data_IF_367056401015
#
_entry.id   IF_367056401015
#
_cell.length_a   1.000
_cell.length_b   1.000
_cell.length_c   1.000
_cell.angle_alpha   90.00
_cell.angle_beta   90.00
_cell.angle_gamma   90.00
#
_symmetry.space_group_name_H-M   'P 1'
#
loop_
_entity.id
_entity.type
_entity.pdbx_description
1 polymer ?
#
# COMPACT_ATOMS: atom_id res chain seq x y z
N UNK A 1 12.02 -18.49 2.61
CA UNK A 1 13.17 -17.86 2.97
C UNK A 1 14.33 -18.24 4.25
N UNK A 2 12.88 -18.48 5.37
CA UNK A 2 14.25 -19.16 6.74
C UNK A 2 14.86 -20.78 6.64
N UNK A 3 14.09 -21.27 5.79
CA UNK A 3 14.53 -22.54 5.00
C UNK A 3 15.92 -22.32 4.10
N UNK A 4 15.80 -21.52 3.01
CA UNK A 4 17.10 -20.81 2.40
C UNK A 4 18.43 -20.25 3.01
N UNK A 5 18.22 -19.29 4.23
CA UNK A 5 18.73 -19.00 4.66
C UNK A 5 19.97 -20.24 5.77
N UNK A 6 19.40 -21.14 6.52
CA UNK A 6 19.75 -22.38 7.12
C UNK A 6 20.91 -22.70 5.70
N UNK A 7 19.99 -23.28 4.87
CA UNK A 7 20.96 -24.21 3.83
C UNK A 7 21.93 -23.63 2.53
N UNK A 8 21.65 -22.58 2.61
CA UNK A 8 22.91 -21.74 2.20
C UNK A 8 24.15 -20.92 3.62
N UNK A 9 23.77 -21.36 4.65
CA UNK A 9 24.53 -20.92 6.16
C UNK A 9 25.14 -19.24 6.05
N UNK A 10 24.16 -18.31 5.12
CA UNK A 10 24.69 -17.00 4.96
C UNK A 10 24.40 -16.10 6.85
N UNK A 11 25.10 -15.69 6.68
CA UNK A 11 25.13 -14.61 8.01
C UNK A 11 23.91 -13.80 8.21
N UNK A 12 23.35 -13.34 6.84
CA UNK A 12 22.76 -12.44 6.40
C UNK A 12 21.69 -12.86 5.13
N UNK A 13 20.37 -13.13 5.28
CA UNK A 13 19.38 -13.17 4.08
C UNK A 13 18.66 -11.73 3.92
N UNK A 14 18.37 -10.79 2.55
CA UNK A 14 17.36 -10.32 2.49
C UNK A 14 16.68 -10.55 1.67
N UNK A 15 15.06 -10.04 1.57
CA UNK A 15 14.59 -10.57 0.46
C UNK A 15 14.15 -8.94 -0.36
N UNK A 16 13.86 -9.49 -1.47
CA UNK A 16 14.33 -9.05 -2.51
C UNK A 16 13.56 -9.43 -3.74
N UNK A 17 12.75 -8.50 -4.35
CA UNK A 17 11.96 -8.35 -6.28
C UNK A 17 12.76 -7.55 -6.85
N UNK A 18 12.57 -7.52 -8.09
CA UNK A 18 12.53 -6.98 -9.28
C UNK A 18 11.19 -5.90 -9.54
N UNK A 19 11.73 -4.55 -9.18
CA UNK A 19 10.46 -4.07 -10.20
C UNK A 19 11.21 -3.10 -11.00
N UNK A 20 10.01 -2.17 -11.77
CA UNK A 20 10.72 -1.01 -13.14
C UNK A 20 11.77 -0.10 -12.60
N UNK A 21 12.53 0.13 -13.34
CA UNK A 21 14.10 1.36 -13.01
C UNK A 21 13.80 2.46 -12.63
N UNK A 22 12.18 3.25 -13.06
CA UNK A 22 12.04 4.12 -12.62
C UNK A 22 11.43 4.63 -11.75
N UNK A 23 10.99 3.74 -10.97
CA UNK A 23 10.18 3.12 -9.41
C UNK A 23 11.58 3.01 -8.61
N UNK A 24 12.78 2.31 -8.76
CA UNK A 24 13.52 2.05 -8.19
C UNK A 24 14.37 2.57 -7.01
N UNK A 25 14.08 4.13 -7.39
CA UNK A 25 14.81 4.70 -6.37
C UNK A 25 14.49 5.31 -4.91
N UNK A 26 13.02 4.69 -5.09
CA UNK A 26 12.16 4.35 -3.80
C UNK A 26 13.00 3.81 -2.49
N UNK A 27 13.19 2.65 -3.65
CA UNK A 27 13.71 1.38 -2.91
C UNK A 27 15.69 1.13 -2.20
N UNK A 28 16.15 0.16 -1.55
CA UNK A 28 17.47 -0.30 -1.73
C UNK A 28 17.67 -0.75 -2.95
N UNK A 29 18.94 -0.31 -3.63
CA UNK A 29 19.14 -1.31 -4.96
C UNK A 29 19.97 -2.60 -4.66
N UNK A 30 20.10 -3.38 -5.00
CA UNK A 30 21.49 -4.17 -4.80
C UNK A 30 21.91 -4.84 -6.07
N UNK A 31 23.07 -5.24 -6.14
CA UNK A 31 23.77 -6.61 -7.21
C UNK A 31 23.97 -7.53 -6.54
N UNK A 32 23.52 -8.41 -7.20
CA UNK A 32 23.99 -10.17 -6.69
C UNK A 32 24.71 -10.68 -7.89
N UNK A 33 25.56 -12.03 -7.38
CA UNK A 33 26.21 -12.46 -8.49
C UNK A 33 25.86 -14.24 -8.52
N UNK A 34 26.03 -14.59 -9.59
CA UNK A 34 25.59 -16.14 -9.87
C UNK A 34 25.27 -16.72 -8.48
N UNK A 35 25.51 -17.04 -7.27
CA UNK A 35 25.30 -17.81 -6.20
C UNK A 35 23.97 -16.90 -5.16
N UNK A 36 23.75 -15.61 -6.23
CA UNK A 36 22.72 -14.75 -5.47
C UNK A 36 23.28 -14.52 -3.82
N UNK A 37 24.37 -14.02 -4.12
CA UNK A 37 25.36 -12.86 -2.68
C UNK A 37 25.40 -11.75 -3.11
N UNK A 38 24.75 -10.69 -2.37
CA UNK A 38 24.94 -8.82 -2.54
C UNK A 38 25.69 -8.92 -2.47
N UNK A 39 26.84 -8.23 -3.83
CA UNK A 39 27.91 -7.52 -4.22
C UNK A 39 28.34 -5.63 -3.77
N UNK A 40 26.56 -5.49 -4.17
CA UNK A 40 26.40 -3.88 -3.81
C UNK A 40 25.28 -3.62 -3.47
N UNK A 41 24.87 -2.52 -2.39
CA UNK A 41 23.79 -2.71 -1.73
C UNK A 41 23.80 -0.82 -1.72
N UNK A 42 22.76 -0.02 -2.41
CA UNK A 42 22.63 1.78 -1.90
C UNK A 42 21.41 1.94 -1.90
N UNK A 43 21.00 2.35 -1.02
CA UNK A 43 19.74 2.58 -0.04
C UNK A 43 19.43 4.08 -0.93
N UNK A 44 17.96 3.94 -1.70
CA UNK A 44 17.31 4.92 -2.15
C UNK A 44 18.33 5.81 -3.51
N UNK A 45 18.97 5.36 -4.23
CA UNK A 45 19.50 5.86 -5.22
C UNK A 45 18.99 7.14 -6.31
N UNK A 46 20.13 7.63 -6.40
CA UNK A 46 19.30 9.01 -7.44
C UNK A 46 19.02 8.20 -9.06
N UNK A 47 20.26 7.43 -9.16
CA UNK A 47 20.43 6.69 -10.15
C UNK A 47 20.72 5.18 -9.97
N UNK A 48 19.37 4.35 -10.04
CA UNK A 48 19.14 3.01 -9.47
C UNK A 48 20.01 2.18 -10.84
N UNK A 49 20.88 0.78 -9.98
CA UNK A 49 21.62 0.32 -10.81
C UNK A 49 20.88 -0.68 -11.18
N UNK A 50 20.76 -1.26 -12.64
CA UNK A 50 19.62 -2.21 -13.78
C UNK A 50 19.93 -3.64 -13.37
N UNK A 51 19.32 -4.62 -13.72
CA UNK A 51 19.88 -5.81 -13.82
C UNK A 51 20.68 -6.05 -14.44
N UNK A 52 21.40 -7.10 -14.37
CA UNK A 52 22.34 -7.39 -15.86
C UNK A 52 21.17 -8.31 -16.35
N UNK A 53 21.53 -8.60 -17.86
CA UNK A 53 20.73 -8.54 -18.80
C UNK A 53 19.24 -8.05 -18.97
N UNK A 54 18.87 -7.18 -17.82
CA UNK A 54 17.40 -6.81 -18.25
C UNK A 54 17.87 -4.72 -17.51
N UNK A 55 17.89 -4.11 -18.35
CA UNK A 55 18.37 -2.20 -18.31
C UNK A 55 16.77 -1.94 -17.90
N UNK A 56 15.77 -2.17 -18.23
CA UNK A 56 14.18 -2.09 -17.25
C UNK A 56 13.98 -2.23 -16.22
N UNK A 57 14.96 -2.86 -15.60
CA UNK A 57 14.55 -3.83 -14.16
C UNK A 57 15.61 -3.54 -13.69
N UNK A 58 15.28 -3.57 -11.90
CA UNK A 58 16.57 -3.23 -10.79
C UNK A 58 15.74 -4.10 -9.64
N UNK A 59 16.87 -4.73 -9.13
CA UNK A 59 16.49 -6.03 -7.88
C UNK A 59 16.34 -4.76 -6.70
N UNK A 60 15.82 -5.20 -6.08
CA UNK A 60 15.12 -3.89 -5.14
C UNK A 60 15.10 -4.78 -3.47
N UNK A 61 15.31 -3.97 -2.33
CA UNK A 61 15.56 -4.79 -1.13
C UNK A 61 13.89 -4.69 -0.90
N UNK A 62 13.47 -5.44 -0.20
CA UNK A 62 11.75 -5.37 0.67
C UNK A 62 11.66 -5.01 1.91
N UNK A 63 13.43 -4.61 2.80
CA UNK A 63 13.36 -4.42 3.67
C UNK A 63 13.05 -5.43 5.00
N UNK A 64 12.81 -6.65 4.36
CA UNK A 64 12.91 -7.94 5.01
C UNK A 64 14.41 -8.33 5.56
N UNK A 65 14.74 -8.83 6.23
CA UNK A 65 16.03 -9.05 6.79
C UNK A 65 15.50 -10.35 7.76
N UNK A 66 16.94 -11.25 7.55
CA UNK A 66 17.02 -12.62 8.45
C UNK A 66 18.09 -12.52 8.93
N UNK A 67 18.56 -12.75 9.98
CA UNK A 67 19.56 -12.86 10.67
C UNK A 67 19.58 -14.29 12.05
N UNK A 68 20.94 -14.63 12.15
CA UNK A 68 20.60 -15.46 13.71
C UNK A 68 20.79 -14.25 15.03
N UNK A 69 19.90 -14.43 15.90
CA UNK A 69 19.48 -13.66 16.90
C UNK A 69 21.22 -12.80 17.71
N UNK A 70 21.83 -14.14 17.78
CA UNK A 70 23.55 -13.53 18.01
C UNK A 70 24.27 -12.43 17.63
N UNK A 71 23.61 -13.02 16.10
CA UNK A 71 24.68 -12.07 15.00
C UNK A 71 24.17 -10.94 15.14
N UNK A 72 22.84 -10.63 15.05
CA UNK A 72 22.20 -9.71 14.82
C UNK A 72 22.40 -8.11 16.40
N UNK A 73 22.39 -9.40 17.38
CA UNK A 73 22.98 -8.40 18.92
C UNK A 73 24.40 -7.62 18.58
N UNK A 74 25.19 -8.61 17.83
CA UNK A 74 26.89 -8.18 18.02
C UNK A 74 27.03 -7.15 16.84
N UNK A 75 26.33 -7.30 15.51
CA UNK A 75 26.02 -6.32 14.65
C UNK A 75 25.78 -4.68 15.51
N UNK A 76 24.47 -4.81 15.53
CA UNK A 76 23.69 -3.58 16.64
C UNK A 76 24.50 -3.13 17.21
N UNK A 77 25.58 -3.97 18.63
CA UNK A 77 26.43 -3.44 19.00
C UNK A 77 27.53 -2.58 18.66
N UNK A 78 27.73 -3.24 17.53
CA UNK A 78 29.14 -2.46 16.74
C UNK A 78 28.54 -1.16 15.69
N UNK A 79 27.28 -1.37 15.38
CA UNK A 79 26.73 -0.31 15.36
C UNK A 79 26.94 1.08 15.63
N UNK A 80 25.79 0.88 17.20
CA UNK A 80 25.94 1.37 18.41
C UNK A 80 27.01 2.40 18.04
N UNK A 81 27.60 1.67 18.73
CA UNK A 81 29.36 2.54 19.10
C UNK A 81 30.33 3.21 18.02
N UNK A 82 29.57 3.48 16.62
CA UNK A 82 29.94 4.05 15.50
C UNK A 82 29.76 5.46 15.75
N UNK A 83 30.32 6.47 15.90
CA UNK A 83 30.03 7.54 15.54
C UNK A 83 29.43 8.56 13.71
N UNK A 84 29.93 7.29 12.68
CA UNK A 84 29.67 7.69 11.52
C UNK A 84 28.63 6.65 10.84
N UNK A 85 27.77 6.27 12.15
CA UNK A 85 26.28 5.97 11.80
C UNK A 85 25.40 6.63 11.93
N UNK A 86 24.22 6.32 10.91
CA UNK A 86 22.65 6.94 10.89
C UNK A 86 21.56 5.99 11.78
N UNK A 87 22.41 4.48 12.17
CA UNK A 87 21.96 3.80 12.88
C UNK A 87 20.92 2.64 12.01
N UNK A 88 21.28 3.14 10.56
CA UNK A 88 19.84 2.03 9.48
C UNK A 88 20.27 0.85 8.73
N UNK A 89 19.13 -0.09 8.71
CA UNK A 89 19.85 -0.80 8.40
C UNK A 89 20.15 -0.48 6.67
N UNK A 90 19.27 -0.04 5.53
CA UNK A 90 19.58 0.18 4.69
C UNK A 90 20.73 1.01 4.50
N UNK A 91 21.48 2.10 4.86
CA UNK A 91 21.92 2.91 4.60
C UNK A 91 23.28 2.52 4.95
N UNK A 92 23.33 1.43 6.80
CA UNK A 92 24.54 2.05 7.43
C UNK A 92 25.19 0.11 7.22
N UNK A 93 23.96 -0.61 7.76
CA UNK A 93 24.27 -1.79 8.21
C UNK A 93 24.51 -2.80 7.11
N UNK A 94 23.68 -2.97 6.60
CA UNK A 94 23.79 -4.09 5.28
C UNK A 94 24.55 -3.83 3.79
N UNK A 95 25.37 -2.07 3.90
CA UNK A 95 26.08 -1.60 3.12
C UNK A 95 27.89 -2.31 3.81
N UNK A 96 27.80 -1.98 4.86
CA UNK A 96 28.69 -2.66 6.30
C UNK A 96 28.96 -4.05 5.58
N UNK A 97 27.98 -4.86 6.01
CA UNK A 97 28.00 -6.65 5.91
C UNK A 97 28.49 -7.18 5.21
N UNK A 98 28.15 -6.83 3.81
CA UNK A 98 28.70 -6.97 2.26
C UNK A 98 30.05 -7.51 2.34
N UNK A 99 30.69 -6.22 2.91
CA UNK A 99 32.18 -6.29 3.22
C UNK A 99 32.99 -7.58 4.15
N UNK A 100 32.12 -8.27 5.03
CA UNK A 100 32.55 -8.65 6.60
C UNK A 100 31.95 -10.06 6.20
N UNK A 101 30.69 -10.13 5.76
CA UNK A 101 29.66 -11.24 6.18
C UNK A 101 29.37 -11.86 4.80
N UNK A 102 28.94 -13.06 5.08
CA UNK A 102 28.06 -13.65 3.80
C UNK A 102 26.49 -13.12 3.86
N UNK A 103 26.40 -12.19 2.74
CA UNK A 103 24.68 -11.77 2.36
C UNK A 103 23.77 -12.37 1.18
N UNK A 104 23.12 -12.81 1.57
CA UNK A 104 22.42 -13.10 0.07
C UNK A 104 21.07 -12.81 -0.10
N UNK A 105 20.62 -12.73 -1.11
CA UNK A 105 19.45 -11.87 -1.56
C UNK A 105 18.61 -13.40 -1.77
N UNK A 106 17.54 -12.95 -1.22
CA UNK A 106 16.21 -14.36 -1.31
C UNK A 106 15.26 -13.67 -2.24
N UNK A 107 14.93 -13.90 -3.09
CA UNK A 107 14.23 -14.03 -4.66
C UNK A 107 12.28 -13.90 -4.43
N UNK A 108 11.69 -12.98 -3.74
CA UNK A 108 10.33 -13.24 -3.24
C UNK A 108 9.90 -13.65 -4.80
N UNK A 109 8.72 -13.88 -4.13
CA UNK A 109 7.75 -15.08 -5.36
C UNK A 109 8.51 -16.00 -6.50
N UNK A 110 9.99 -16.16 -6.39
CA UNK A 110 10.98 -17.35 -7.39
C UNK A 110 10.83 -18.59 -6.49
N UNK A 111 10.91 -18.56 -5.29
CA UNK A 111 10.93 -19.94 -4.56
C UNK A 111 9.79 -20.42 -4.44
N UNK A 112 9.50 -21.76 -3.94
CA UNK A 112 8.28 -22.08 -2.92
C UNK A 112 7.89 -21.53 -1.85
N UNK A 113 6.23 -21.46 -1.78
CA UNK A 113 6.22 -20.52 -0.60
C UNK A 113 4.75 -20.07 -1.38
N UNK A 114 4.01 -20.26 -0.11
CA UNK A 114 2.36 -19.05 -0.24
C UNK A 114 2.55 -17.79 -1.03
N UNK A 115 3.58 -17.23 -1.25
CA UNK A 115 3.65 -15.81 -1.68
C UNK A 115 4.14 -16.11 -3.64
N UNK A 116 4.36 -17.37 -4.00
CA UNK A 116 4.37 -17.10 -5.28
C UNK A 116 3.91 -17.28 -6.34
N UNK A 117 2.19 -17.56 -6.18
CA UNK A 117 1.53 -17.79 -6.78
C UNK A 117 1.04 -16.43 -7.11
N UNK A 118 1.01 -15.49 -6.38
CA UNK A 118 -0.07 -14.13 -6.31
C UNK A 118 1.93 -12.65 -6.59
N UNK A 119 2.46 -12.89 -6.24
CA UNK A 119 3.63 -12.19 -6.04
C UNK A 119 3.83 -10.82 -5.30
N UNK A 120 2.70 -10.84 -4.71
CA UNK A 120 2.10 -9.39 -4.48
C UNK A 120 2.54 -8.46 -3.47
N UNK A 121 3.25 -7.20 -3.81
CA UNK A 121 3.99 -6.76 -2.96
C UNK A 121 3.96 -5.01 -3.53
N UNK A 122 3.31 -4.63 -2.09
CA UNK A 122 3.22 -3.08 -2.77
C UNK A 122 4.02 -2.01 -1.63
N UNK A 123 4.29 -1.02 -1.53
CA UNK A 123 5.28 -0.15 -0.57
C UNK A 123 4.21 0.69 -0.23
N UNK A 124 3.24 1.07 -0.68
CA UNK A 124 2.65 2.04 -0.65
C UNK A 124 3.11 3.65 -0.03
N UNK A 125 4.07 3.96 -0.89
CA UNK A 125 4.39 5.17 -0.04
C UNK A 125 4.31 6.31 -1.11
N UNK A 126 2.94 6.49 -1.67
CA UNK A 126 2.76 7.66 -2.43
C UNK A 126 1.18 7.60 -2.41
N UNK A 127 0.60 9.13 -2.14
CA UNK A 127 -1.20 8.59 -2.02
C UNK A 127 -1.71 8.15 -3.47
N UNK A 128 -1.08 8.00 -4.18
CA UNK A 128 -1.73 7.31 -6.10
C UNK A 128 -0.96 5.83 -5.78
N UNK A 129 -0.19 5.50 -5.10
CA UNK A 129 0.16 3.97 -4.82
C UNK A 129 -0.88 3.74 -3.82
N UNK A 130 -1.42 4.11 -2.85
CA UNK A 130 -2.32 3.95 -2.33
C UNK A 130 -4.08 3.39 -2.87
N UNK A 131 -3.75 4.67 -3.07
CA UNK A 131 -5.38 4.55 -3.98
C UNK A 131 -5.23 3.38 -4.91
N UNK A 132 -4.48 3.67 -5.75
CA UNK A 132 -4.37 2.02 -6.62
C UNK A 132 -4.31 1.04 -6.08
N UNK A 133 -3.75 0.94 -5.02
CA UNK A 133 -3.69 -0.82 -4.65
C UNK A 133 -5.04 -1.03 -3.78
N UNK A 134 -5.70 -0.04 -3.00
CA UNK A 134 -6.93 0.16 -2.85
C UNK A 134 -7.92 -0.44 -4.67
N UNK A 135 -7.45 0.26 -5.21
CA UNK A 135 -9.18 0.39 -6.30
C UNK A 135 -8.86 -0.90 -7.31
N UNK A 136 -7.44 -1.34 -7.05
CA UNK A 136 -7.46 -2.86 -7.72
C UNK A 136 -7.93 -4.09 -7.25
N UNK A 137 -8.55 -3.75 -5.52
CA UNK A 137 -9.38 -5.07 -5.55
C UNK A 137 -10.25 -5.07 -6.13
N UNK A 138 -10.88 -4.32 -6.70
CA UNK A 138 -12.35 -4.05 -7.53
C UNK A 138 -11.72 -4.95 -9.31
N UNK A 139 -11.17 -4.92 -9.09
CA UNK A 139 -10.34 -5.71 -10.51
C UNK A 139 -11.86 -7.29 -10.52
N UNK A 140 -11.78 -7.65 -11.50
CA UNK A 140 -12.52 -8.60 -11.72
C UNK A 140 -11.51 -10.11 -11.15
N UNK A 141 -9.88 -9.66 -11.43
CA UNK A 141 -8.95 -10.45 -11.22
C UNK A 141 -7.98 -9.75 -9.76
N UNK A 142 -8.45 -9.74 -8.68
CA UNK A 142 -7.41 -8.73 -7.89
C UNK A 142 -5.72 -9.26 -7.81
N UNK A 143 -4.90 -8.11 -7.99
CA UNK A 143 -3.49 -8.64 -7.58
C UNK A 143 -3.44 -9.42 -6.85
N UNK A 144 -4.16 -9.29 -5.46
CA UNK A 144 -4.39 -10.21 -4.22
C UNK A 144 -5.59 -10.33 -3.77
N UNK A 145 -5.63 -11.85 -3.49
CA UNK A 145 -6.99 -12.81 -3.56
C UNK A 145 -7.14 -12.53 -1.52
N UNK A 146 -8.00 -11.68 -1.18
CA UNK A 146 -8.51 -10.94 0.29
C UNK A 146 -9.56 -12.54 0.85
N UNK A 147 -10.32 -12.85 -0.57
CA UNK A 147 -10.75 -14.40 -0.15
C UNK A 147 -10.34 -15.29 0.24
N UNK A 148 -8.75 -15.76 -0.10
CA UNK A 148 -7.98 -17.03 0.86
C UNK A 148 -8.57 -17.02 1.72
N UNK A 149 -8.97 -18.68 1.85
CA UNK A 149 -8.73 -19.32 3.29
C UNK A 149 -7.33 -19.34 3.59
N UNK A 150 -6.99 -20.07 2.65
CA UNK A 150 -5.28 -20.69 3.37
C UNK A 150 -4.30 -20.18 3.72
N UNK A 151 -4.31 -18.97 3.91
CA UNK A 151 -3.57 -17.72 4.13
C UNK A 151 -4.34 -16.31 4.48
N UNK A 152 -5.23 -15.95 5.80
CA UNK A 152 -6.13 -15.74 6.10
C UNK A 152 -5.59 -13.91 7.35
N UNK A 153 -6.12 -12.51 6.43
CA UNK A 153 -4.96 -11.70 6.96
C UNK A 153 -6.26 -11.11 8.19
N UNK A 154 -5.39 -11.10 9.18
CA UNK A 154 -6.22 -11.22 10.67
C UNK A 154 -6.02 -9.54 11.05
N UNK A 155 -7.14 -8.99 11.06
CA UNK A 155 -7.45 -7.69 11.36
C UNK A 155 -8.02 -7.24 12.97
N UNK A 156 -8.38 -6.47 13.24
CA UNK A 156 -9.72 -5.94 14.73
C UNK A 156 -11.02 -5.99 13.16
N UNK A 157 -12.11 -6.76 13.87
CA UNK A 157 -13.25 -6.21 13.15
C UNK A 157 -14.23 -5.88 13.98
N UNK A 158 -15.01 -4.78 14.11
CA UNK A 158 -15.37 -4.24 15.04
C UNK A 158 -17.15 -5.13 14.73
N UNK A 159 -17.44 -5.14 15.58
CA UNK A 159 -19.09 -5.35 15.58
C UNK A 159 -19.74 -4.53 15.15
N UNK A 160 -20.26 -4.67 13.85
CA UNK A 160 -21.33 -3.69 13.43
C UNK A 160 -22.33 -4.23 12.56
N UNK A 161 -23.52 -3.94 12.48
CA UNK A 161 -24.70 -4.46 11.66
C UNK A 161 -24.19 -4.64 10.23
N UNK A 162 -24.51 -5.75 9.57
CA UNK A 162 -24.94 -5.89 8.13
C UNK A 162 -24.88 -4.64 7.36
N UNK A 163 -24.06 -4.04 6.26
CA UNK A 163 -24.50 -3.46 5.25
C UNK A 163 -26.11 -3.44 4.45
N UNK A 164 -26.15 -2.11 4.53
CA UNK A 164 -27.93 -1.83 4.05
C UNK A 164 -27.89 -0.92 3.17
N UNK A 165 -28.54 -0.94 1.71
CA UNK A 165 -29.14 -0.27 0.54
C UNK A 165 -30.59 -0.89 0.45
N UNK A 166 -30.93 0.89 0.66
CA UNK A 166 -32.09 0.87 0.63
C UNK A 166 -32.78 2.56 -0.32
N UNK A 167 -33.78 1.98 -0.68
CA UNK A 167 -34.47 3.60 -1.68
C UNK A 167 -34.52 4.69 -0.39
N UNK A 168 -34.23 5.95 -0.91
CA UNK A 168 -34.09 7.06 -0.62
C UNK A 168 -35.74 7.33 -0.19
N UNK A 169 -36.19 8.57 0.50
CA UNK A 169 -37.03 8.92 0.97
C UNK A 169 -38.13 9.42 -0.30
N UNK A 170 -37.55 10.07 -1.13
CA UNK A 170 -38.50 10.38 -2.69
C UNK A 170 -38.84 8.88 -2.96
N UNK A 171 -38.23 7.82 -2.94
CA UNK A 171 -38.48 6.44 -3.79
C UNK A 171 -37.37 6.18 -4.70
N UNK A 172 -36.33 7.07 -4.52
CA UNK A 172 -35.06 7.22 -5.25
C UNK A 172 -34.10 5.72 -4.75
N UNK A 173 -34.22 4.59 -5.80
CA UNK A 173 -33.62 3.37 -5.44
C UNK A 173 -31.80 3.78 -5.24
N UNK A 174 -31.44 3.27 -3.87
CA UNK A 174 -29.79 3.06 -3.50
C UNK A 174 -29.04 2.19 -4.76
N UNK A 175 -28.02 2.70 -5.29
CA UNK A 175 -27.07 1.72 -6.16
C UNK A 175 -25.68 1.50 -5.16
N UNK A 176 -25.83 0.24 -6.13
CA UNK A 176 -23.90 -0.13 -5.59
C UNK A 176 -23.65 -0.94 -6.89
N UNK A 177 -22.45 -0.52 -7.25
CA UNK A 177 -21.81 -1.78 -8.41
C UNK A 177 -20.27 -0.97 -8.35
N UNK A 178 -19.54 -2.63 -8.52
CA UNK A 178 -18.34 -2.61 -8.87
C UNK A 178 -17.76 -2.00 -7.68
N UNK A 179 -18.20 -2.61 -6.58
CA UNK A 179 -17.75 -1.54 -4.94
C UNK A 179 -17.16 -2.71 -4.22
N UNK A 180 -16.56 -2.52 -2.98
CA UNK A 180 -16.23 -3.10 -1.56
C UNK A 180 -17.16 -2.63 -0.68
N UNK A 181 -18.05 -3.00 0.19
CA UNK A 181 -18.70 -2.42 1.01
C UNK A 181 -18.48 -2.81 2.48
N UNK A 182 -18.00 -2.24 3.50
CA UNK A 182 -18.01 -3.05 4.54
C UNK A 182 -18.61 -3.25 5.59
N UNK A 183 -19.11 -3.76 6.61
CA UNK A 183 -20.30 -3.69 7.86
C UNK A 183 -20.55 -2.31 7.95
N UNK A 184 -22.04 -2.08 8.47
CA UNK A 184 -22.66 -1.09 8.84
C UNK A 184 -22.49 0.06 7.76
N UNK A 185 -21.88 -0.21 6.65
CA UNK A 185 -22.55 0.81 5.56
C UNK A 185 -23.69 1.24 5.31
N UNK A 186 -24.06 2.14 5.39
CA UNK A 186 -25.39 2.75 4.98
C UNK A 186 -26.18 3.69 3.52
N UNK A 187 -26.64 3.10 2.18
CA UNK A 187 -26.51 3.63 1.28
C UNK A 187 -28.30 3.95 1.30
N UNK A 188 -28.52 5.19 1.22
CA UNK A 188 -30.23 5.35 1.03
C UNK A 188 -30.59 6.13 -0.03
N UNK A 189 -30.44 5.60 -0.84
CA UNK A 189 -31.05 6.68 -2.53
C UNK A 189 -29.19 7.26 -2.77
N UNK A 190 -28.37 6.64 -2.62
CA UNK A 190 -27.42 7.45 -2.73
C UNK A 190 -26.99 6.37 -4.50
N UNK A 191 -26.06 6.91 -4.97
CA UNK A 191 -25.03 5.56 -5.97
C UNK A 191 -23.66 5.88 -5.79
N UNK A 192 -23.51 4.60 -5.53
CA UNK A 192 -21.78 3.85 -5.43
C UNK A 192 -21.06 3.38 -6.35
N UNK A 193 -20.14 3.61 -7.38
CA UNK A 193 -19.19 2.76 -8.47
C UNK A 193 -18.03 2.82 -8.22
N UNK A 194 -17.68 1.92 -8.51
CA UNK A 194 -16.10 1.25 -8.79
C UNK A 194 -15.42 2.15 -7.22
N UNK A 195 -15.59 1.93 -6.07
CA UNK A 195 -15.57 2.29 -4.60
C UNK A 195 -15.03 1.44 -3.35
N UNK A 196 -14.30 1.92 -2.48
CA UNK A 196 -14.10 1.07 -1.35
C UNK A 196 -14.55 1.87 -0.46
N UNK A 197 -15.75 1.61 0.23
CA UNK A 197 -16.54 1.90 1.67
C UNK A 197 -15.40 1.27 2.83
N UNK A 198 -15.30 1.83 4.01
CA UNK A 198 -14.65 1.28 5.21
C UNK A 198 -16.20 1.08 6.00
N UNK A 199 -15.84 0.64 7.09
CA UNK A 199 -17.19 0.81 7.62
C UNK A 199 -18.01 1.88 8.20
N UNK A 200 -19.38 1.62 8.57
CA UNK A 200 -20.30 2.93 9.17
C UNK A 200 -20.30 4.26 7.84
N UNK A 201 -20.09 4.00 6.85
CA UNK A 201 -19.75 4.90 5.87
C UNK A 201 -21.58 5.08 5.56
N UNK A 202 -22.15 6.50 5.17
CA UNK A 202 -23.26 6.85 5.19
C UNK A 202 -23.24 7.59 3.63
N UNK A 203 -23.99 7.18 2.99
CA UNK A 203 -24.63 7.44 1.87
C UNK A 203 -26.01 8.22 1.50
N UNK A 204 -26.22 9.08 1.51
CA UNK A 204 -28.00 9.95 1.80
C UNK A 204 -27.97 10.19 0.26
N UNK A 205 -29.30 10.67 0.14
CA UNK A 205 -30.52 10.22 -1.15
C UNK A 205 -29.83 11.34 -2.23
N UNK A 206 -29.45 10.99 -3.01
CA UNK A 206 -28.85 11.75 -4.16
C UNK A 206 -27.93 11.75 -4.29
N UNK A 207 -26.79 11.59 -3.12
CA UNK A 207 -25.31 11.76 -3.44
C UNK A 207 -24.85 10.59 -4.63
N UNK A 208 -23.67 10.82 -5.02
CA UNK A 208 -23.16 9.99 -6.27
C UNK A 208 -21.43 10.12 -5.50
N UNK A 209 -21.23 8.85 -5.83
CA UNK A 209 -19.78 8.62 -5.01
C UNK A 209 -19.06 7.40 -6.44
N UNK A 210 -17.93 8.23 -7.27
CA UNK A 210 -17.28 7.73 -7.97
C UNK A 210 -15.52 6.98 -7.57
N UNK A 211 -15.12 6.04 -8.31
CA UNK A 211 -13.93 6.13 -7.77
C UNK A 211 -13.28 6.67 -6.72
N UNK A 212 -13.57 6.10 -5.76
CA UNK A 212 -13.04 6.82 -4.41
C UNK A 212 -12.99 5.71 -3.08
N UNK A 213 -12.42 6.11 -2.10
CA UNK A 213 -12.15 5.54 -1.37
C UNK A 213 -12.79 6.44 0.22
N UNK A 214 -14.06 5.95 0.79
CA UNK A 214 -14.69 6.24 1.99
C UNK A 214 -14.27 5.23 3.42
N UNK A 215 -13.36 6.39 4.04
CA UNK A 215 -13.08 5.94 5.68
C UNK A 215 -14.07 5.88 6.66
N UNK A 216 -14.11 5.15 7.81
CA UNK A 216 -14.84 5.05 8.61
C UNK A 216 -15.65 6.15 8.90
N UNK A 217 -16.83 5.72 9.49
CA UNK A 217 -17.83 6.89 9.59
C UNK A 217 -17.80 7.87 8.42
N UNK A 218 -17.01 7.96 7.06
CA UNK A 218 -17.50 9.38 6.39
C UNK A 218 -18.82 9.57 6.01
N UNK A 219 -19.29 10.63 5.77
CA UNK A 219 -21.36 10.73 5.67
C UNK A 219 -20.62 11.80 4.19
N UNK A 220 -21.62 11.20 3.27
CA UNK A 220 -22.02 11.61 2.21
C UNK A 220 -23.73 12.18 2.07
N UNK A 221 -23.90 13.39 2.02
CA UNK A 221 -24.82 14.22 2.20
C UNK A 221 -25.35 14.22 1.07
N UNK A 222 -27.15 14.54 1.05
CA UNK A 222 -27.57 14.60 0.58
C UNK A 222 -27.03 15.60 -1.32
N UNK A 223 -27.21 14.67 -2.43
CA UNK A 223 -26.88 14.98 -3.74
C UNK A 223 -25.61 15.74 -3.77
N UNK A 224 -24.20 15.44 -2.65
CA UNK A 224 -22.86 16.21 -2.81
C UNK A 224 -22.54 15.13 -4.00
N UNK A 225 -21.50 15.42 -4.75
CA UNK A 225 -20.44 14.07 -5.99
C UNK A 225 -19.34 14.38 -5.05
N UNK A 226 -19.25 13.11 -5.33
CA UNK A 226 -17.41 12.96 -4.92
C UNK A 226 -17.08 11.91 -6.27
N UNK A 227 -15.41 12.00 -6.50
CA UNK A 227 -15.01 11.63 -7.86
C UNK A 227 -13.54 11.33 -7.39
N UNK A 228 -12.96 10.21 -7.05
CA UNK A 228 -10.97 10.59 -7.33
C UNK A 228 -11.02 10.84 -5.98
N UNK A 229 -11.51 10.71 -5.04
CA UNK A 229 -11.28 10.96 -3.72
C UNK A 229 -10.85 9.61 -2.56
N UNK A 230 -9.60 10.04 -1.95
CA UNK A 230 -9.52 9.87 -0.29
C UNK A 230 -10.81 10.33 0.49
N UNK A 231 -11.48 9.62 1.14
CA UNK A 231 -12.27 10.88 2.13
C UNK A 231 -11.94 10.14 3.52
N UNK A 232 -11.33 10.92 4.57
CA UNK A 232 -10.46 10.82 5.90
C UNK A 232 -11.72 10.17 6.49
N UNK A 233 -11.65 9.31 8.18
CA UNK A 233 -12.28 9.18 8.88
C UNK A 233 -13.36 10.45 8.90
N UNK A 234 -14.56 10.05 9.55
CA UNK A 234 -15.37 11.20 10.19
C UNK A 234 -16.02 12.43 9.46
N UNK A 235 -15.03 12.21 8.31
CA UNK A 235 -15.66 13.59 7.42
C UNK A 235 -16.84 13.14 6.92
N UNK A 236 -18.06 14.81 7.10
CA UNK A 236 -19.17 14.83 6.81
C UNK A 236 -18.90 15.81 5.45
N UNK A 237 -19.13 15.23 4.38
CA UNK A 237 -19.40 16.03 2.94
C UNK A 237 -20.67 16.69 2.95
N UNK A 238 -20.87 18.07 3.22
CA UNK A 238 -22.39 18.72 2.96
C UNK A 238 -23.12 18.15 2.12
N UNK A 239 -24.14 18.50 1.98
CA UNK A 239 -25.51 18.04 0.78
C UNK A 239 -24.81 19.50 -0.43
N UNK A 240 -24.75 18.84 -1.94
CA UNK A 240 -24.86 19.27 -3.21
C UNK A 240 -23.20 19.69 -3.25
N UNK A 241 -22.27 19.46 -2.36
CA UNK A 241 -20.74 19.51 -2.18
C UNK A 241 -20.51 18.51 -3.32
N UNK A 242 -19.35 19.13 -3.94
CA UNK A 242 -18.44 18.99 -5.02
C UNK A 242 -16.80 18.49 -4.70
N UNK A 243 -16.08 17.46 -5.37
CA UNK A 243 -15.00 17.18 -4.58
C UNK A 243 -14.72 16.05 -5.77
N UNK A 244 -13.44 16.64 -6.78
CA UNK A 244 -12.74 16.05 -7.47
C UNK A 244 -13.18 16.13 -8.48
N UNK A 245 -13.99 17.08 -8.97
CA UNK A 245 -14.54 17.39 -10.67
C UNK A 245 -13.34 18.69 -10.69
N UNK A 246 -13.40 20.04 -10.10
CA UNK A 246 -12.50 20.99 -10.30
C UNK A 246 -11.32 20.72 -9.65
N UNK A 247 -10.08 20.60 -10.35
CA UNK A 247 -8.70 20.42 -9.88
C UNK A 247 -8.18 21.76 -8.99
N UNK A 248 -8.67 22.92 -10.06
CA UNK A 248 -8.19 24.20 -9.38
C UNK A 248 -8.57 24.62 -7.66
N UNK A 249 -10.09 24.34 -7.78
CA UNK A 249 -10.84 24.44 -6.78
C UNK A 249 -10.37 23.03 -5.72
N UNK A 250 -10.14 22.17 -5.76
CA UNK A 250 -9.66 20.87 -4.97
C UNK A 250 -8.08 21.15 -4.62
N UNK A 251 -7.31 22.19 -5.79
CA UNK A 251 -5.90 22.39 -4.93
C UNK A 251 -6.03 23.12 -3.81
N UNK A 252 -6.60 24.01 -4.05
CA UNK A 252 -6.84 25.54 -3.51
C UNK A 252 -7.51 24.68 -1.30
N UNK A 253 -8.42 23.38 -1.99
CA UNK A 253 -8.41 23.51 -0.68
C UNK A 253 -8.31 22.17 0.20
N UNK A 254 -7.76 21.35 -0.48
CA UNK A 254 -7.15 19.71 -0.59
C UNK A 254 -5.62 19.43 -0.85
N UNK A 255 -5.08 18.33 -0.24
CA UNK A 255 -3.87 18.17 -0.75
C UNK A 255 -4.46 17.02 -2.19
N UNK A 256 -4.03 17.26 -3.22
CA UNK A 256 -4.09 16.63 -4.92
C UNK A 256 -3.07 16.00 -5.00
N UNK A 257 -2.81 14.66 -5.63
CA UNK A 257 -1.89 13.86 -5.53
C UNK A 257 -1.51 14.20 -7.08
N UNK A 258 -0.79 13.84 -7.73
CA UNK A 258 -0.13 13.77 -8.92
C UNK A 258 -0.55 13.34 -9.91
N UNK A 259 -1.28 12.31 -9.88
CA UNK A 259 -2.09 11.74 -11.02
C UNK A 259 -3.71 12.18 -10.29
N UNK A 260 -3.73 13.58 -9.69
CA UNK A 260 -5.15 14.02 -9.44
C UNK A 260 -6.11 13.55 -8.34
N UNK A 261 -5.74 12.40 -7.41
CA UNK A 261 -6.40 11.95 -6.19
C UNK A 261 -6.81 12.76 -5.41
N UNK A 262 -7.79 13.35 -5.04
CA UNK A 262 -8.15 14.48 -3.84
C UNK A 262 -8.03 13.76 -2.46
N UNK A 263 -7.25 14.15 -1.87
CA UNK A 263 -7.73 14.15 -0.17
C UNK A 263 -8.35 14.62 0.89
N UNK A 264 -9.60 14.26 1.47
CA UNK A 264 -10.27 15.20 1.99
C UNK A 264 -9.87 14.84 3.49
N UNK A 265 -9.09 15.57 3.85
CA UNK A 265 -8.38 15.51 5.58
C UNK A 265 -9.62 15.10 6.09
N UNK A 266 -9.10 14.48 7.59
CA UNK A 266 -10.17 13.79 8.82
C UNK A 266 -9.99 15.69 9.37
N UNK A 267 -11.07 15.66 9.96
CA UNK A 267 -12.29 17.12 10.43
C UNK A 267 -11.88 17.83 9.65
N UNK A 268 -11.18 18.53 8.49
CA UNK A 268 -12.22 19.12 7.75
C UNK A 268 -13.65 19.56 7.80
N UNK A 269 -13.92 20.85 8.04
CA UNK A 269 -15.54 21.67 7.99
C UNK A 269 -15.13 22.42 7.05
N UNK A 270 -16.02 21.75 5.80
CA UNK A 270 -17.10 22.74 5.00
C UNK A 270 -17.59 23.42 5.24
N UNK A 271 -17.36 24.64 4.43
CA UNK A 271 -17.70 25.94 4.34
C UNK A 271 -19.24 26.35 4.35
#
# INVERSE_FOLDING_TARGET
MLRYHRNTKCDVTVACLDVGIEEASSFGVMSVDAQSRIRRFHEKPDKPEAMPGDESRALVSMGIYLFSTAGLIEILKNDHEREDSSHDFGKDIIPRLINSHDVAAYRFGLMEGRVSPDKYWRDVGTLDSYYQSNMALLQQVPPIDLYQESWPIRAYSAQSPPAKIVNGESGREGVCSNSIIASGVLISGGSVYDSVLFPRVRIDEGASVCRSILFERAHIEKGARIQNCIVEKNVHVPGHEEVGFDVIKDQQRFTVSQEGIVVVPQGYCFD
#
